data_IF_366061326791
#
_entry.id   IF_366061326791
#
_cell.length_a   1.000
_cell.length_b   1.000
_cell.length_c   1.000
_cell.angle_alpha   90.00
_cell.angle_beta   90.00
_cell.angle_gamma   90.00
#
_symmetry.space_group_name_H-M   'P 1'
#
loop_
_entity.id
_entity.type
_entity.pdbx_description
1 polymer ?
#
# COMPACT_ATOMS: atom_id res chain seq x y z
N UNK A 1 -4.25 2.53 -76.93
CA UNK A 1 -3.60 1.37 -76.63
C UNK A 1 -2.80 1.95 -75.53
N UNK A 2 -2.68 0.98 -74.81
CA UNK A 2 -2.59 -0.31 -74.00
C UNK A 2 -2.71 0.24 -72.41
N UNK A 3 -3.85 -0.28 -71.58
CA UNK A 3 -4.13 0.07 -70.65
C UNK A 3 -3.18 -1.28 -69.35
N UNK A 4 -2.79 -0.62 -68.62
CA UNK A 4 -2.32 -1.71 -67.64
C UNK A 4 -2.67 -1.00 -66.23
N UNK A 5 -3.88 -1.57 -65.92
CA UNK A 5 -4.26 -1.43 -64.21
C UNK A 5 -3.50 -2.06 -63.62
N UNK A 6 -2.22 -1.63 -62.59
CA UNK A 6 -1.86 -2.14 -61.49
C UNK A 6 -2.97 -2.47 -60.17
N UNK A 7 -3.13 -3.44 -59.75
CA UNK A 7 -3.76 -3.82 -58.48
C UNK A 7 -3.26 -4.10 -57.38
N UNK A 8 -3.18 -3.36 -56.24
CA UNK A 8 -2.15 -3.47 -55.18
C UNK A 8 -2.94 -3.97 -54.43
N UNK A 9 -2.74 -5.12 -53.58
CA UNK A 9 -2.96 -5.72 -52.67
C UNK A 9 -3.08 -5.26 -51.42
N UNK A 10 -3.76 -4.76 -50.67
CA UNK A 10 -3.86 -4.46 -49.53
C UNK A 10 -3.43 -5.61 -47.86
N UNK A 11 -2.39 -5.85 -47.86
CA UNK A 11 -1.89 -7.38 -46.24
C UNK A 11 -2.86 -6.26 -45.26
N UNK A 12 -3.98 -6.51 -45.13
CA UNK A 12 -4.17 -6.19 -43.53
C UNK A 12 -3.31 -6.95 -42.23
N UNK A 13 -2.49 -6.44 -41.83
CA UNK A 13 -1.66 -7.59 -40.51
C UNK A 13 -2.83 -6.64 -39.39
N UNK A 14 -3.37 -8.21 -38.93
CA UNK A 14 -4.04 -8.36 -37.94
C UNK A 14 -3.04 -8.65 -36.24
N UNK A 15 -3.52 -7.68 -35.95
CA UNK A 15 -2.28 -7.44 -34.44
C UNK A 15 -3.05 -8.28 -33.48
N UNK A 16 -2.71 -9.65 -33.24
CA UNK A 16 -3.04 -10.49 -32.38
C UNK A 16 -2.14 -10.02 -30.77
N UNK A 17 -3.14 -9.38 -29.97
CA UNK A 17 -3.10 -9.37 -28.59
C UNK A 17 -2.33 -10.59 -27.89
N UNK A 18 -1.01 -10.15 -27.83
CA UNK A 18 -0.13 -11.07 -26.64
C UNK A 18 -0.84 -11.80 -25.55
N UNK A 19 -1.42 -12.57 -25.53
CA UNK A 19 -1.46 -14.03 -24.65
C UNK A 19 -0.07 -13.65 -23.83
N UNK A 20 -0.46 -13.35 -22.04
CA UNK A 20 0.23 -13.16 -21.67
C UNK A 20 1.03 -14.89 -21.03
N UNK A 21 2.69 -15.24 -21.31
CA UNK A 21 2.81 -16.40 -21.24
C UNK A 21 2.94 -17.24 -19.80
N UNK A 22 2.09 -17.90 -19.79
CA UNK A 22 2.05 -18.61 -18.12
C UNK A 22 3.53 -19.06 -18.20
N UNK A 23 4.89 -18.78 -17.58
CA UNK A 23 5.65 -19.11 -17.33
C UNK A 23 6.14 -19.69 -16.16
N UNK A 24 5.47 -19.84 -15.12
CA UNK A 24 5.02 -20.26 -13.61
C UNK A 24 3.93 -20.95 -13.38
N UNK A 25 3.26 -20.93 -14.38
CA UNK A 25 1.97 -21.97 -13.95
C UNK A 25 0.63 -21.00 -13.70
N UNK A 26 0.50 -19.47 -13.59
CA UNK A 26 -0.27 -18.96 -13.26
C UNK A 26 -0.53 -17.76 -14.58
N UNK A 27 -0.91 -16.66 -14.68
CA UNK A 27 -1.50 -15.47 -15.77
C UNK A 27 -0.95 -14.18 -14.57
N UNK A 28 -0.61 -13.17 -15.81
CA UNK A 28 -0.77 -12.08 -15.01
C UNK A 28 -1.07 -10.79 -16.01
N UNK A 29 -1.91 -10.16 -15.23
CA UNK A 29 -2.40 -8.95 -16.05
C UNK A 29 -2.23 -7.58 -15.64
N UNK A 30 -1.29 -7.08 -16.49
CA UNK A 30 -1.53 -5.30 -15.80
C UNK A 30 -2.87 -4.55 -15.58
N UNK A 31 -2.92 -4.12 -14.60
CA UNK A 31 -4.31 -2.99 -14.27
C UNK A 31 -4.14 -1.59 -15.02
N UNK A 32 -2.80 -1.27 -14.78
CA UNK A 32 -2.82 -0.15 -15.64
C UNK A 32 -0.93 -0.03 -15.62
N UNK A 33 -0.88 1.23 -16.80
CA UNK A 33 0.52 1.75 -16.87
C UNK A 33 1.08 1.38 -15.74
N UNK A 34 1.39 2.30 -14.48
CA UNK A 34 2.23 2.67 -13.71
C UNK A 34 2.32 1.31 -11.98
N UNK A 35 0.92 1.10 -12.16
CA UNK A 35 0.23 0.40 -11.02
C UNK A 35 -0.29 -0.71 -10.72
N UNK A 36 -0.27 -1.77 -10.43
CA UNK A 36 -0.97 -2.92 -10.15
C UNK A 36 -1.11 -3.80 -11.27
N UNK A 37 -1.07 -5.39 -11.20
CA UNK A 37 -1.33 -6.40 -11.71
C UNK A 37 -2.52 -7.60 -10.87
N UNK A 38 -3.23 -7.65 -12.11
CA UNK A 38 -4.08 -8.96 -11.61
C UNK A 38 -3.17 -10.40 -11.71
N UNK A 39 -3.23 -11.18 -10.92
CA UNK A 39 -2.74 -12.46 -10.67
C UNK A 39 -3.63 -13.56 -10.71
N UNK A 40 -3.65 -14.55 -11.77
CA UNK A 40 -4.62 -15.49 -11.72
C UNK A 40 -3.86 -17.34 -11.50
N UNK A 41 -4.79 -18.36 -10.74
CA UNK A 41 -4.19 -19.43 -11.23
C UNK A 41 -3.08 -19.65 -10.28
N UNK A 42 -2.95 -18.98 -8.94
CA UNK A 42 -2.00 -19.70 -7.76
C UNK A 42 -2.97 -19.76 -6.72
N UNK A 43 -2.99 -21.03 -6.33
CA UNK A 43 -3.60 -21.93 -4.50
C UNK A 43 -2.43 -20.93 -3.76
N UNK A 44 -2.92 -19.90 -2.91
CA UNK A 44 -2.14 -19.45 -2.18
C UNK A 44 -2.12 -20.28 -0.26
N UNK A 45 -3.09 -20.94 -0.83
CA UNK A 45 -3.34 -21.60 0.96
C UNK A 45 -2.67 -22.67 0.94
N UNK A 46 -1.73 -23.02 -0.07
CA UNK A 46 -0.47 -24.32 -0.16
C UNK A 46 0.74 -23.72 -0.23
N UNK A 47 1.73 -23.88 0.26
CA UNK A 47 3.47 -23.91 0.42
C UNK A 47 3.43 -23.60 -1.33
N UNK A 48 4.20 -22.27 -1.21
CA UNK A 48 4.75 -21.58 -2.32
C UNK A 48 5.95 -22.06 -2.52
N UNK A 49 6.42 -22.68 -3.91
CA UNK A 49 7.93 -23.30 -4.54
C UNK A 49 8.57 -21.70 -4.57
N UNK A 50 10.08 -22.26 -4.27
CA UNK A 50 10.57 -21.19 -4.55
C UNK A 50 10.84 -19.85 -5.29
N UNK A 51 10.51 -20.12 -6.72
CA UNK A 51 10.69 -19.93 -7.69
C UNK A 51 9.57 -18.19 -7.86
N UNK A 52 8.48 -19.11 -7.69
CA UNK A 52 7.03 -18.98 -7.91
C UNK A 52 7.21 -17.61 -6.72
N UNK A 53 7.46 -17.33 -5.66
CA UNK A 53 8.08 -16.41 -4.80
C UNK A 53 8.65 -15.51 -5.29
N UNK A 54 10.07 -15.52 -5.46
CA UNK A 54 10.86 -15.03 -6.88
C UNK A 54 10.54 -14.22 -7.47
N UNK A 55 9.22 -14.53 -8.54
CA UNK A 55 8.45 -14.17 -9.07
C UNK A 55 7.66 -13.15 -8.71
N UNK A 56 6.91 -13.26 -7.59
CA UNK A 56 6.15 -12.59 -6.86
C UNK A 56 6.74 -11.56 -6.51
N UNK A 57 7.87 -11.51 -6.03
CA UNK A 57 8.84 -10.54 -5.64
C UNK A 57 8.99 -9.21 -7.15
N UNK A 58 9.64 -10.00 -8.02
CA UNK A 58 9.59 -9.24 -9.33
C UNK A 58 8.64 -8.55 -9.79
N UNK A 59 7.61 -9.22 -9.65
CA UNK A 59 6.00 -8.60 -10.05
C UNK A 59 5.76 -7.36 -9.04
N UNK A 60 5.72 -7.41 -7.79
CA UNK A 60 5.79 -7.22 -6.99
C UNK A 60 6.13 -5.62 -7.16
N UNK A 61 8.00 -5.85 -7.04
CA UNK A 61 8.75 -4.53 -7.32
C UNK A 61 8.17 -3.93 -8.73
N UNK A 62 7.58 -4.38 -9.63
CA UNK A 62 7.18 -3.75 -11.21
C UNK A 62 6.29 -2.88 -11.10
N UNK A 63 5.07 -3.35 -10.29
CA UNK A 63 3.78 -3.30 -10.48
C UNK A 63 3.70 -2.38 -9.30
N UNK A 64 4.29 -2.66 -7.80
CA UNK A 64 3.93 -2.08 -6.70
C UNK A 64 2.75 -2.44 -5.68
N UNK A 65 1.72 -3.05 -6.24
CA UNK A 65 0.56 -3.63 -5.82
C UNK A 65 0.16 -5.19 -7.10
N UNK A 66 -0.42 -6.29 -6.22
CA UNK A 66 -0.39 -7.36 -7.06
C UNK A 66 -2.07 -7.43 -6.33
N UNK A 67 -2.96 -7.84 -7.00
CA UNK A 67 -4.22 -8.42 -6.68
C UNK A 67 -4.24 -9.82 -7.13
N UNK A 68 -4.16 -10.86 -6.10
CA UNK A 68 -4.85 -12.06 -6.21
C UNK A 68 -5.95 -12.82 -6.50
N UNK A 69 -6.48 -13.20 -7.34
CA UNK A 69 -7.86 -13.98 -7.28
C UNK A 69 -7.66 -15.31 -7.19
N UNK A 70 -9.42 -16.22 -6.82
CA UNK A 70 -9.48 -17.52 -6.33
C UNK A 70 -8.64 -17.49 -5.69
N UNK A 71 -7.54 -17.45 -4.23
CA UNK A 71 -6.60 -17.71 -4.16
C UNK A 71 -6.66 -19.14 -3.12
N UNK A 72 -7.79 -19.59 -2.56
CA UNK A 72 -7.97 -20.76 -2.04
C UNK A 72 -7.91 -20.42 -0.30
N UNK A 73 -7.30 -19.20 0.07
CA UNK A 73 -7.36 -18.82 0.92
C UNK A 73 -8.61 -18.27 2.11
N UNK A 74 -8.70 -19.06 3.44
CA UNK A 74 -9.86 -18.76 3.84
C UNK A 74 -9.62 -18.60 5.23
N UNK A 75 -8.09 -18.97 6.03
CA UNK A 75 -7.94 -18.63 7.32
C UNK A 75 -6.66 -17.56 7.07
N UNK A 76 -6.26 -16.83 8.53
CA UNK A 76 -5.58 -16.35 9.04
C UNK A 76 -4.04 -16.95 8.82
N UNK A 77 -4.03 -18.12 9.72
CA UNK A 77 -3.07 -18.57 9.11
C UNK A 77 -2.33 -19.13 7.97
N UNK A 78 -3.22 -19.51 6.83
CA UNK A 78 -2.55 -19.65 5.31
C UNK A 78 -2.20 -17.85 5.16
N UNK A 79 -3.08 -17.13 5.53
CA UNK A 79 -2.51 -15.24 5.09
C UNK A 79 -0.96 -15.32 5.58
N UNK A 80 -0.80 -15.52 7.00
CA UNK A 80 0.28 -15.41 7.30
C UNK A 80 1.26 -15.82 7.34
N UNK A 81 1.24 -17.32 6.76
CA UNK A 81 1.75 -18.59 5.59
C UNK A 81 2.64 -17.85 4.74
N UNK A 82 1.30 -17.55 3.67
CA UNK A 82 1.60 -16.85 2.80
C UNK A 82 2.89 -15.41 2.72
N UNK A 83 2.45 -14.56 3.72
CA UNK A 83 3.05 -13.22 4.35
C UNK A 83 4.69 -13.81 4.44
N UNK A 84 4.51 -14.53 5.18
CA UNK A 84 5.84 -15.44 5.91
C UNK A 84 6.83 -15.26 4.74
N UNK A 85 6.87 -15.72 3.55
CA UNK A 85 7.88 -15.67 2.21
C UNK A 85 8.25 -14.43 2.16
N UNK A 86 7.73 -13.76 2.46
CA UNK A 86 8.25 -12.31 2.16
C UNK A 86 9.26 -11.33 3.44
N UNK A 87 9.69 -11.99 4.39
CA UNK A 87 10.02 -11.94 5.59
C UNK A 87 9.22 -11.95 7.35
N UNK A 88 9.71 -11.58 7.87
CA UNK A 88 9.20 -11.35 9.44
C UNK A 88 8.01 -10.70 9.27
N UNK A 89 6.73 -11.29 10.21
CA UNK A 89 5.07 -10.46 10.35
C UNK A 89 5.57 -9.22 11.61
N UNK A 90 5.10 -8.03 11.58
CA UNK A 90 4.98 -7.39 12.43
C UNK A 90 3.89 -7.85 13.44
N UNK A 91 3.75 -7.64 14.64
CA UNK A 91 2.57 -7.58 15.50
C UNK A 91 1.76 -6.75 14.47
N UNK A 92 -0.03 -7.20 15.22
CA UNK A 92 -1.27 -6.48 14.11
C UNK A 92 -1.46 -4.61 14.27
N UNK A 93 -0.96 -4.27 15.28
CA UNK A 93 -0.60 -3.00 15.21
C UNK A 93 0.38 -2.50 16.49
N UNK A 94 0.92 -1.30 16.62
CA UNK A 94 1.92 -1.08 18.18
C UNK A 94 0.82 -0.68 18.69
N UNK A 95 0.00 -0.43 18.64
CA UNK A 95 -1.27 0.47 20.20
C UNK A 95 -2.51 -0.49 20.14
N UNK A 96 -2.97 -0.40 19.22
CA UNK A 96 -4.54 -1.47 19.46
C UNK A 96 -4.56 -2.78 19.65
N UNK A 97 -5.23 -3.73 20.35
CA UNK A 97 -4.86 -4.73 21.14
C UNK A 97 -6.57 -5.31 20.27
N UNK A 98 -6.45 -6.14 19.55
CA UNK A 98 -7.69 -7.00 19.10
C UNK A 98 -8.57 -8.30 20.24
N UNK A 99 -9.39 -8.53 20.42
CA UNK A 99 -9.73 -9.54 21.14
C UNK A 99 -10.46 -10.98 20.75
N UNK A 100 -10.32 -11.86 21.01
CA UNK A 100 -11.06 -13.06 20.13
C UNK A 100 -9.85 -13.48 18.79
N UNK A 101 -8.88 -13.41 18.63
CA UNK A 101 -7.75 -13.45 17.61
C UNK A 101 -7.43 -14.91 17.26
N UNK A 102 -7.04 -15.53 16.14
CA UNK A 102 -6.46 -16.48 16.18
C UNK A 102 -4.94 -16.25 15.96
N UNK A 103 -4.36 -15.06 15.56
CA UNK A 103 -3.07 -14.59 15.74
C UNK A 103 -3.33 -13.38 16.03
N UNK A 104 -1.70 -12.76 16.44
CA UNK A 104 -1.23 -11.91 17.30
C UNK A 104 -0.95 -10.76 15.78
N UNK A 105 -0.69 -11.27 14.65
CA UNK A 105 -0.28 -10.65 13.55
C UNK A 105 -1.37 -10.39 12.83
N UNK A 106 -2.43 -10.59 13.13
CA UNK A 106 -3.81 -9.97 11.85
C UNK A 106 -4.63 -8.44 12.55
N UNK A 107 -4.71 -7.92 11.62
CA UNK A 107 -5.27 -6.50 12.04
C UNK A 107 -6.59 -7.21 11.58
N UNK A 108 -7.95 -6.88 12.19
CA UNK A 108 -9.60 -6.94 11.26
C UNK A 108 -9.30 -5.37 10.83
N UNK A 109 -9.57 -4.78 9.34
CA UNK A 109 -9.80 -3.45 8.65
C UNK A 109 -11.76 -3.82 8.56
N UNK A 110 -11.97 -3.53 9.79
CA UNK A 110 -13.84 -3.91 10.43
C UNK A 110 -14.40 -1.98 10.08
N UNK A 111 -15.53 -1.87 9.22
CA UNK A 111 -16.45 -1.18 9.31
C UNK A 111 -16.87 -0.48 10.21
N UNK A 112 -17.08 -1.36 11.49
CA UNK A 112 -17.75 -1.44 12.36
C UNK A 112 -16.71 -0.53 13.54
N UNK A 113 -15.51 -1.00 13.50
CA UNK A 113 -14.66 -0.35 13.87
C UNK A 113 -13.73 0.90 13.12
N UNK A 114 -13.58 1.05 12.13
CA UNK A 114 -13.04 2.07 12.06
C UNK A 114 -13.21 2.38 10.08
N UNK A 115 -13.28 3.33 9.39
CA UNK A 115 -12.87 3.70 8.13
C UNK A 115 -11.38 3.98 7.56
N UNK A 116 -10.85 3.48 7.43
CA UNK A 116 -9.47 4.07 6.90
C UNK A 116 -9.72 4.95 5.05
N UNK A 117 -10.44 5.98 5.02
CA UNK A 117 -11.10 6.52 4.01
C UNK A 117 -10.06 8.20 4.10
N UNK A 118 -8.99 7.99 4.19
CA UNK A 118 -7.98 9.19 3.83
C UNK A 118 -6.67 8.17 3.31
N UNK A 119 -6.32 9.16 2.61
CA UNK A 119 -4.91 8.38 1.79
C UNK A 119 -3.17 8.33 3.14
N UNK A 120 -3.06 7.25 2.64
CA UNK A 120 -2.23 6.53 4.02
C UNK A 120 -1.24 6.09 3.00
N UNK A 121 0.09 5.70 4.28
CA UNK A 121 1.22 4.42 4.13
C UNK A 121 0.75 3.71 5.50
N UNK A 122 0.47 3.06 5.79
CA UNK A 122 0.64 1.65 6.93
C UNK A 122 1.65 2.15 7.87
N UNK A 123 1.08 2.76 9.16
CA UNK A 123 2.30 2.18 10.26
C UNK A 123 3.49 3.30 10.72
N UNK A 124 3.43 4.20 9.61
CA UNK A 124 4.65 5.36 9.34
C UNK A 124 4.75 6.08 10.40
N UNK A 125 4.45 5.83 11.80
CA UNK A 125 4.73 6.79 12.74
C UNK A 125 5.87 5.85 13.70
N UNK A 126 6.07 4.85 13.22
CA UNK A 126 7.33 4.28 13.99
C UNK A 126 8.71 4.35 13.30
N UNK A 127 9.96 3.96 13.55
CA UNK A 127 11.03 3.93 12.91
C UNK A 127 11.35 2.94 11.87
N UNK A 128 10.78 1.38 11.77
CA UNK A 128 10.31 0.84 10.71
C UNK A 128 9.04 0.32 10.02
N UNK A 129 8.84 1.52 9.29
CA UNK A 129 7.61 1.16 8.68
C UNK A 129 7.23 -0.35 8.07
N UNK A 130 6.09 -0.94 8.02
CA UNK A 130 6.10 -2.00 7.10
C UNK A 130 6.24 -1.77 5.94
N UNK A 131 7.18 -3.10 5.37
CA UNK A 131 8.29 -3.32 4.25
C UNK A 131 6.49 -3.72 3.21
N UNK A 132 5.66 -4.40 3.46
CA UNK A 132 4.52 -5.04 2.69
C UNK A 132 3.10 -5.03 3.64
N UNK A 133 2.17 -4.83 2.63
CA UNK A 133 0.78 -5.33 3.53
C UNK A 133 0.16 -6.58 2.65
N UNK A 134 -0.45 -7.18 3.28
CA UNK A 134 -1.42 -7.90 2.56
C UNK A 134 -2.93 -7.45 2.94
N UNK A 135 -3.64 -7.82 1.98
CA UNK A 135 -5.22 -7.59 2.35
C UNK A 135 -6.39 -9.04 1.85
N UNK A 136 -6.76 -9.74 2.63
CA UNK A 136 -7.72 -10.76 2.23
C UNK A 136 -9.12 -10.12 2.53
N UNK A 137 -9.89 -10.26 1.78
CA UNK A 137 -11.26 -10.64 1.86
C UNK A 137 -11.76 -11.03 2.80
N UNK A 138 -12.84 -10.93 3.77
CA UNK A 138 -13.32 -11.69 4.72
C UNK A 138 -14.91 -11.35 4.57
N UNK A 139 -15.62 -10.51 4.67
CA UNK A 139 -17.25 -10.00 4.32
C UNK A 139 -17.06 -8.66 3.59
N UNK A 140 -17.70 -8.53 2.55
CA UNK A 140 -17.88 -7.93 1.61
C UNK A 140 -19.17 -7.11 1.11
N UNK A 141 -19.61 -5.93 1.00
CA UNK A 141 -20.62 -5.39 0.77
C UNK A 141 -20.97 -5.67 -0.53
N UNK A 142 -22.45 -5.99 -0.89
CA UNK A 142 -23.00 -6.28 -2.10
C UNK A 142 -22.41 -5.22 -3.37
N UNK A 143 -22.48 -4.01 -2.72
CA UNK A 143 -21.44 -2.65 -3.33
C UNK A 143 -20.97 -1.91 -3.04
N UNK A 144 -19.64 -1.31 -3.54
CA UNK A 144 -18.64 -0.45 -2.91
C UNK A 144 -17.70 -1.09 -2.12
N UNK A 145 -17.12 0.19 -1.46
CA UNK A 145 -16.09 -0.44 -0.52
C UNK A 145 -14.61 -1.15 -1.69
N UNK A 146 -14.26 -0.54 -2.44
CA UNK A 146 -13.55 -0.76 -2.80
C UNK A 146 -11.86 -0.13 -2.42
N UNK A 147 -10.94 -0.66 -2.70
CA UNK A 147 -9.27 -0.03 -2.10
C UNK A 147 -8.93 0.99 -3.52
N UNK A 148 -8.25 1.90 -3.54
CA UNK A 148 -7.74 2.78 -3.97
C UNK A 148 -6.15 2.89 -3.53
N UNK A 149 -4.93 1.85 -4.49
CA UNK A 149 -3.75 1.92 -4.15
C UNK A 149 -3.29 3.16 -5.19
N UNK A 150 -2.04 3.95 -4.40
CA UNK A 150 -1.52 4.95 -5.83
C UNK A 150 0.12 4.78 -5.31
N UNK A 151 0.70 5.04 -6.67
CA UNK A 151 1.90 4.53 -6.87
C UNK A 151 2.75 6.14 -6.60
N UNK A 152 3.40 6.22 -5.33
CA UNK A 152 4.41 7.06 -4.72
C UNK A 152 5.94 7.51 -5.45
N UNK A 153 6.47 6.37 -6.33
CA UNK A 153 7.51 6.74 -7.19
C UNK A 153 7.41 7.28 -8.34
N UNK A 154 5.59 6.71 -9.50
CA UNK A 154 5.45 7.27 -10.53
C UNK A 154 5.52 9.16 -10.01
N UNK A 155 4.45 9.19 -8.93
CA UNK A 155 3.95 10.65 -8.49
C UNK A 155 5.37 11.06 -8.21
N UNK A 156 6.42 10.75 -7.88
CA UNK A 156 7.81 11.66 -7.76
C UNK A 156 8.58 12.00 -9.17
N UNK A 157 8.97 10.67 -9.85
CA UNK A 157 9.56 10.65 -11.29
C UNK A 157 8.87 11.97 -11.91
N UNK A 158 7.24 12.18 -12.01
CA UNK A 158 6.94 13.18 -12.50
C UNK A 158 6.67 14.60 -12.26
N UNK A 159 7.47 14.48 -10.50
CA UNK A 159 7.22 15.74 -10.19
C UNK A 159 8.15 16.46 -11.37
N UNK A 160 8.29 18.25 -11.32
CA UNK A 160 9.11 19.40 -11.98
C UNK A 160 10.03 19.32 -11.06
N UNK A 161 11.41 19.47 -11.76
CA UNK A 161 12.30 19.21 -11.17
C UNK A 161 12.98 20.39 -10.12
N UNK A 162 12.33 21.49 -9.94
CA UNK A 162 12.24 22.43 -8.53
C UNK A 162 11.27 21.81 -7.57
N UNK A 163 10.09 21.10 -8.19
CA UNK A 163 9.26 20.73 -6.44
C UNK A 163 10.46 19.30 -6.36
N UNK A 164 11.02 18.31 -7.25
CA UNK A 164 11.70 17.13 -6.98
C UNK A 164 12.62 17.65 -5.80
N UNK A 165 13.35 18.77 -6.28
CA UNK A 165 14.83 19.11 -5.46
C UNK A 165 14.39 20.05 -4.53
N UNK A 166 13.43 20.59 -4.65
CA UNK A 166 12.58 20.73 -3.04
C UNK A 166 12.43 19.40 -1.76
N UNK A 167 11.68 19.01 -2.83
CA UNK A 167 10.73 17.54 -1.65
C UNK A 167 12.49 17.24 -1.19
N UNK A 168 13.08 16.62 -2.10
CA UNK A 168 14.28 15.81 -1.55
C UNK A 168 15.13 16.43 -0.05
N UNK A 169 15.04 17.94 0.12
CA UNK A 169 15.89 18.25 0.86
C UNK A 169 14.79 18.07 2.68
N UNK A 170 13.49 18.23 2.17
CA UNK A 170 12.59 17.88 3.30
C UNK A 170 12.47 16.93 4.31
N UNK A 171 12.24 16.85 5.61
CA UNK A 171 11.86 15.83 6.91
C UNK A 171 10.56 16.24 6.92
N UNK A 172 9.71 15.30 7.35
CA UNK A 172 8.47 15.42 8.06
C UNK A 172 8.25 14.58 9.51
N UNK A 173 7.89 15.13 10.53
CA UNK A 173 7.68 13.95 12.13
C UNK A 173 6.26 13.13 11.42
N UNK A 174 6.24 12.28 11.44
CA UNK A 174 5.03 11.29 11.43
C UNK A 174 4.66 11.32 12.95
N UNK A 175 3.37 10.97 13.10
CA UNK A 175 2.87 10.64 14.50
C UNK A 175 2.00 10.07 14.21
N UNK A 176 1.21 9.21 15.30
CA UNK A 176 0.02 8.57 16.01
C UNK A 176 -1.25 9.73 16.85
N UNK A 177 -0.63 10.95 17.11
CA UNK A 177 -1.41 11.85 18.24
C UNK A 177 -2.90 11.32 17.53
N UNK A 178 -3.35 11.04 16.38
CA UNK A 178 -4.47 11.33 16.21
C UNK A 178 -4.79 10.06 15.04
N UNK A 179 -6.33 9.54 15.20
CA UNK A 179 -6.44 8.34 14.72
C UNK A 179 -7.46 8.72 13.31
N UNK A 180 -7.83 7.42 12.44
CA UNK A 180 -9.07 8.01 11.01
C UNK A 180 -9.99 8.55 11.33
N UNK A 181 -10.76 8.31 12.73
CA UNK A 181 -11.73 8.57 13.61
C UNK A 181 -12.09 10.01 13.51
N UNK A 182 -12.61 10.87 13.21
CA UNK A 182 -13.00 11.86 13.30
C UNK A 182 -13.28 12.27 14.91
N UNK A 183 -13.32 12.59 15.97
CA UNK A 183 -13.86 12.64 17.12
C UNK A 183 -15.31 13.02 17.26
N UNK A 184 -15.53 13.85 16.41
CA UNK A 184 -16.78 14.35 16.04
C UNK A 184 -17.89 13.55 15.26
N UNK A 185 -17.39 12.18 15.16
CA UNK A 185 -18.41 11.01 14.25
C UNK A 185 -17.86 10.08 14.59
N UNK A 186 -17.51 10.37 15.75
CA UNK A 186 -17.34 8.80 16.52
C UNK A 186 -19.02 8.34 17.20
N UNK A 187 -19.54 7.15 16.24
CA UNK A 187 -21.00 6.79 16.43
C UNK A 187 -21.18 5.88 17.35
N UNK A 188 -20.08 4.91 17.37
CA UNK A 188 -20.00 3.49 18.39
C UNK A 188 -18.91 3.34 19.27
N UNK A 189 -19.29 2.62 20.47
CA UNK A 189 -18.12 2.33 21.46
C UNK A 189 -17.33 1.70 20.96
N UNK A 190 -17.39 0.96 20.14
CA UNK A 190 -15.93 0.28 19.22
C UNK A 190 -15.85 1.37 18.54
N UNK A 191 -15.56 2.10 18.15
CA UNK A 191 -14.84 3.39 17.24
C UNK A 191 -14.16 4.09 18.50
N UNK A 192 -14.76 4.22 19.49
CA UNK A 192 -14.35 5.00 20.80
C UNK A 192 -13.23 4.36 21.13
N UNK A 193 -13.37 3.38 21.07
CA UNK A 193 -12.50 2.01 21.88
C UNK A 193 -11.17 2.08 21.17
N UNK A 194 -11.56 1.94 19.84
CA UNK A 194 -10.30 1.47 18.88
C UNK A 194 -9.43 2.77 18.66
N UNK A 195 -10.13 4.09 18.84
CA UNK A 195 -9.70 5.46 18.78
C UNK A 195 -8.75 5.73 20.38
N UNK A 196 -8.98 5.60 21.19
CA UNK A 196 -8.42 5.03 22.49
C UNK A 196 -7.15 4.75 22.18
N UNK A 197 -7.39 3.27 21.75
CA UNK A 197 -6.17 1.91 21.65
C UNK A 197 -5.27 3.03 21.42
N UNK A 198 -5.30 3.46 19.60
CA UNK A 198 -4.76 4.02 18.81
C UNK A 198 -3.44 5.11 19.46
N UNK A 199 -3.77 6.07 20.32
CA UNK A 199 -3.36 7.24 21.04
C UNK A 199 -2.56 6.53 22.03
N UNK A 200 -2.99 5.40 22.79
CA UNK A 200 -2.86 5.33 23.66
C UNK A 200 -1.13 5.25 24.31
N UNK A 201 -0.45 5.09 23.31
CA UNK A 201 1.37 5.29 23.15
C UNK A 201 1.55 6.08 21.87
N UNK A 202 2.47 7.07 22.53
CA UNK A 202 3.03 8.24 21.63
C UNK A 202 4.22 7.68 20.97
N UNK A 203 4.03 7.68 19.87
CA UNK A 203 4.73 7.73 18.56
C UNK A 203 5.29 8.47 17.61
N UNK A 204 6.24 8.95 17.33
CA UNK A 204 6.84 10.20 16.36
C UNK A 204 8.08 9.48 16.25
N UNK A 205 8.24 9.69 14.87
CA UNK A 205 9.27 9.17 13.56
C UNK A 205 9.47 10.54 12.62
N UNK A 206 10.90 10.62 12.69
CA UNK A 206 11.16 11.73 11.62
C UNK A 206 11.87 10.67 10.41
N UNK A 207 11.13 10.90 9.22
CA UNK A 207 10.99 10.58 7.82
C UNK A 207 11.91 11.45 6.76
N UNK A 208 12.41 10.80 5.92
CA UNK A 208 12.61 12.12 4.59
C UNK A 208 11.12 12.11 3.96
N UNK A 209 11.02 13.34 3.37
CA UNK A 209 9.78 13.20 2.40
C UNK A 209 9.67 12.65 1.03
N UNK A 210 11.59 12.43 0.81
CA UNK A 210 11.72 11.83 -0.48
C UNK A 210 12.48 10.51 0.09
N UNK A 211 11.83 9.25 0.02
CA UNK A 211 12.78 7.85 0.61
C UNK A 211 13.12 7.46 -1.09
N UNK A 212 14.25 6.62 -0.43
CA UNK A 212 14.71 5.78 -1.76
C UNK A 212 14.36 4.15 -1.30
N UNK A 213 13.60 3.44 -2.15
CA UNK A 213 13.48 2.31 -2.43
C UNK A 213 14.53 1.27 -1.94
N UNK A 214 15.16 0.26 -1.17
CA UNK A 214 15.88 -0.01 -0.81
C UNK A 214 16.08 -1.11 -1.80
N UNK A 215 15.11 -1.80 -2.36
CA UNK A 215 15.68 -2.72 -3.32
C UNK A 215 15.55 -2.76 -5.36
N UNK A 216 14.59 -1.62 -5.05
CA UNK A 216 14.61 -1.11 -6.88
C UNK A 216 15.74 0.28 -6.89
N UNK A 217 16.04 1.10 -5.28
CA UNK A 217 16.34 2.11 -5.81
C UNK A 217 15.49 3.62 -6.39
N UNK A 218 14.59 3.25 -6.71
CA UNK A 218 13.18 4.06 -6.89
C UNK A 218 12.86 4.86 -6.06
N UNK A 219 12.82 6.23 -5.62
CA UNK A 219 12.49 7.40 -4.77
C UNK A 219 10.70 7.39 -5.00
N UNK A 220 10.37 7.82 -4.14
CA UNK A 220 9.10 7.86 -3.79
C UNK A 220 8.55 9.07 -2.46
N UNK A 221 7.60 9.73 -2.94
CA UNK A 221 6.78 10.55 -1.87
C UNK A 221 6.51 9.57 -0.96
N UNK A 222 7.19 9.77 0.50
CA UNK A 222 7.03 9.35 2.08
C UNK A 222 5.89 10.57 2.45
N UNK A 223 4.93 10.73 1.95
CA UNK A 223 3.99 11.50 3.09
C UNK A 223 2.79 10.84 2.93
N UNK A 224 2.01 9.80 2.75
CA UNK A 224 1.07 8.83 3.31
C UNK A 224 1.00 8.91 4.95
N UNK A 225 1.07 9.80 5.57
CA UNK A 225 0.40 9.42 6.83
C UNK A 225 -0.44 10.72 7.54
N UNK A 226 -2.03 10.44 6.45
CA UNK A 226 -2.43 11.36 7.07
C UNK A 226 -2.44 12.79 6.97
N UNK A 227 -1.99 13.17 5.32
CA UNK A 227 -1.18 14.48 4.94
C UNK A 227 -1.68 15.56 6.06
N UNK A 228 -2.85 15.53 6.78
CA UNK A 228 -3.23 16.72 7.50
C UNK A 228 -2.30 17.13 9.13
N UNK A 229 -1.48 15.73 8.97
CA UNK A 229 -0.91 15.71 10.85
C UNK A 229 0.24 15.47 10.31
N UNK A 230 1.19 15.33 9.09
CA UNK A 230 2.78 15.78 8.90
C UNK A 230 3.05 17.02 9.01
N UNK A 231 4.01 16.92 9.92
CA UNK A 231 4.65 18.49 9.37
C UNK A 231 6.35 18.25 9.47
N UNK A 232 6.41 19.03 8.50
CA UNK A 232 7.82 19.46 7.83
C UNK A 232 8.22 19.96 8.68
N UNK A 233 9.63 19.83 8.98
CA UNK A 233 10.82 20.40 9.66
C UNK A 233 10.79 21.37 9.10
N UNK A 234 11.67 22.60 9.57
CA UNK A 234 11.88 23.86 9.49
C UNK A 234 11.39 25.05 9.01
N UNK A 235 9.70 24.64 8.73
CA UNK A 235 8.67 25.22 8.30
C UNK A 235 7.69 25.54 8.95
N UNK A 236 6.92 26.46 9.36
CA UNK A 236 5.65 27.06 10.17
C UNK A 236 4.66 25.47 9.60
N UNK A 237 3.57 25.69 10.58
CA UNK A 237 2.45 24.90 10.33
C UNK A 237 1.90 24.97 8.82
N UNK A 238 1.12 25.90 8.44
CA UNK A 238 0.47 26.37 7.78
C UNK A 238 1.11 25.99 6.05
N UNK A 239 2.54 26.64 6.22
CA UNK A 239 3.57 26.23 4.85
C UNK A 239 3.64 24.51 5.21
N UNK A 240 3.53 24.29 6.01
CA UNK A 240 3.75 22.16 5.52
C UNK A 240 2.66 21.99 5.30
N UNK A 241 1.79 22.02 5.99
CA UNK A 241 0.08 22.15 5.28
C UNK A 241 -0.20 22.38 3.88
N UNK A 242 0.23 23.54 3.28
CA UNK A 242 0.36 23.81 1.64
C UNK A 242 1.52 22.88 0.75
N UNK A 243 2.91 22.77 1.89
CA UNK A 243 3.84 21.95 0.88
C UNK A 243 3.09 19.89 0.64
N UNK A 244 2.33 19.67 1.68
CA UNK A 244 1.56 18.50 1.95
C UNK A 244 0.69 18.43 1.04
N UNK A 245 0.19 19.44 0.36
CA UNK A 245 -1.11 19.19 -0.55
C UNK A 245 -0.87 19.38 -1.55
N UNK A 246 -0.02 20.09 -1.91
CA UNK A 246 0.63 20.37 -3.65
C UNK A 246 1.77 18.66 -3.72
N UNK A 247 2.42 18.06 -2.97
CA UNK A 247 3.02 17.06 -3.24
C UNK A 247 1.86 15.82 -3.05
N UNK A 248 0.86 16.09 -2.18
CA UNK A 248 -0.26 14.98 -2.04
C UNK A 248 -1.51 14.90 -3.73
N UNK A 249 -0.96 15.72 -4.26
CA UNK A 249 -2.01 16.06 -5.23
C UNK A 249 -1.38 15.55 -6.56
N UNK A 250 -0.01 15.36 -6.29
CA UNK A 250 0.79 14.17 -7.75
C UNK A 250 0.40 12.87 -6.90
N UNK A 251 0.67 12.74 -5.98
CA UNK A 251 0.36 11.36 -5.63
C UNK A 251 -0.79 10.32 -6.23
N UNK A 252 -1.89 11.18 -5.92
CA UNK A 252 -3.29 11.16 -5.99
C UNK A 252 -3.82 11.54 -7.57
N UNK A 253 -3.21 11.85 -8.45
CA UNK A 253 -3.28 11.59 -9.67
C UNK A 253 -3.98 10.42 -10.35
N UNK A 254 -5.21 9.93 -11.29
CA UNK A 254 -5.69 9.09 -11.39
C UNK A 254 -4.96 8.08 -11.95
N UNK A 255 -3.57 8.91 -12.94
CA UNK A 255 -2.65 7.62 -13.91
C UNK A 255 -2.09 7.08 -12.63
N UNK A 256 -1.48 7.44 -11.70
CA UNK A 256 -1.00 6.78 -10.54
C UNK A 256 -1.36 5.88 -9.63
N UNK A 257 -3.11 5.56 -9.84
CA UNK A 257 -3.93 5.40 -8.83
C UNK A 257 -4.68 3.54 -9.32
N UNK A 258 -4.73 2.65 -8.94
CA UNK A 258 -5.55 1.59 -9.29
C UNK A 258 -6.52 1.39 -7.93
N UNK A 259 -7.35 1.20 -9.13
CA UNK A 259 -9.11 1.00 -8.03
C UNK A 259 -8.95 -0.77 -8.17
N UNK A 260 -9.29 -1.11 -6.87
CA UNK A 260 -9.54 -2.55 -6.75
C UNK A 260 -10.89 -2.89 -6.40
N UNK A 261 -11.36 -3.41 -6.80
CA UNK A 261 -12.85 -3.88 -6.78
C UNK A 261 -12.69 -5.33 -5.53
N UNK A 262 -13.27 -5.67 -4.80
CA UNK A 262 -13.03 -6.84 -4.43
C UNK A 262 -14.15 -8.11 -4.52
N UNK A 263 -13.35 -9.09 -4.52
CA UNK A 263 -13.85 -10.39 -4.59
C UNK A 263 -14.28 -11.31 -3.55
N UNK A 264 -14.85 -12.37 -3.21
CA UNK A 264 -14.68 -13.57 -2.64
C UNK A 264 -13.10 -14.36 -2.63
N UNK A 265 -12.57 -14.56 -1.77
CA UNK A 265 -11.17 -15.18 -1.89
C UNK A 265 -10.15 -14.55 -2.94
N UNK A 266 -10.12 -13.28 -2.48
CA UNK A 266 -8.94 -12.56 -3.08
C UNK A 266 -8.22 -11.76 -1.77
N UNK A 267 -6.66 -11.74 -2.48
CA UNK A 267 -5.55 -10.99 -1.67
C UNK A 267 -5.42 -10.17 -2.54
N UNK A 268 -4.75 -8.95 -1.61
CA UNK A 268 -4.19 -7.91 -2.38
C UNK A 268 -2.40 -7.90 -1.77
N UNK A 269 -1.47 -8.04 -2.25
CA UNK A 269 -0.23 -7.68 -1.88
C UNK A 269 0.15 -6.34 -2.52
N UNK A 270 0.49 -5.28 -1.47
CA UNK A 270 1.23 -3.99 -1.88
C UNK A 270 2.61 -3.72 -1.16
N UNK A 271 3.03 -3.00 -1.65
CA UNK A 271 4.40 -2.81 -1.50
C UNK A 271 4.26 -1.50 -0.67
N UNK A 272 4.20 -0.93 0.45
CA UNK A 272 3.95 0.24 2.09
C UNK A 272 4.97 1.02 1.61
N UNK A 273 6.39 0.69 1.32
CA UNK A 273 7.75 1.56 0.87
C UNK A 273 7.35 2.69 -0.13
N UNK A 274 6.23 2.56 -0.81
CA UNK A 274 6.54 3.60 -2.22
C UNK A 274 4.76 3.41 -2.41
N UNK A 275 3.89 3.19 -2.13
CA UNK A 275 2.78 3.63 -2.48
C UNK A 275 2.01 4.09 -1.11
N UNK A 276 0.71 4.85 -1.54
CA UNK A 276 -0.67 4.88 -0.32
C UNK A 276 -1.78 4.22 -0.83
N UNK A 277 -2.72 4.28 0.20
CA UNK A 277 -3.62 3.66 -0.26
C UNK A 277 -4.80 4.13 0.46
N UNK A 278 -6.26 4.11 0.18
CA UNK A 278 -7.20 4.78 0.46
C UNK A 278 -8.39 3.50 0.30
N UNK A 279 -9.64 3.68 1.42
CA UNK A 279 -10.54 2.80 1.81
C UNK A 279 -11.56 3.33 1.24
N UNK A 280 -12.38 3.45 -0.02
CA UNK A 280 -13.87 3.90 -0.40
C UNK A 280 -15.13 3.94 0.28
N UNK A 281 -15.06 4.81 0.79
CA UNK A 281 -16.68 4.94 2.28
C UNK A 281 -17.97 4.72 1.35
N UNK A 282 -18.34 4.10 0.21
CA UNK A 282 -19.60 4.37 -0.80
C UNK A 282 -20.74 2.83 -0.57
N UNK A 283 -20.98 2.58 0.69
CA UNK A 283 -21.51 0.96 0.66
C UNK A 283 -22.57 0.72 2.01
N UNK A 284 -22.99 2.27 2.42
CA UNK A 284 -23.64 2.76 2.85
C UNK A 284 -24.05 2.05 4.01
N UNK A 285 -23.02 1.55 5.06
CA UNK A 285 -22.65 0.46 6.25
C UNK A 285 -23.05 -0.66 6.13
N UNK A 286 -23.08 -1.63 5.25
CA UNK A 286 -23.03 -2.45 5.03
C UNK A 286 -21.94 -3.17 5.54
N UNK A 287 -21.67 -4.40 6.32
CA UNK A 287 -20.72 -5.18 6.56
C UNK A 287 -19.48 -4.93 5.85
N UNK A 288 -18.18 -4.82 5.98
CA UNK A 288 -16.93 -4.85 5.29
C UNK A 288 -15.82 -5.36 5.85
N UNK A 289 -15.46 -6.44 5.80
CA UNK A 289 -14.00 -7.09 6.87
C UNK A 289 -12.76 -7.31 6.28
N UNK A 290 -12.12 -7.10 5.91
CA UNK A 290 -10.19 -7.43 5.73
C UNK A 290 -9.98 -7.90 6.45
N UNK A 291 -9.00 -8.57 6.77
CA UNK A 291 -8.02 -9.06 7.24
C UNK A 291 -6.39 -8.25 6.89
N UNK A 292 -5.82 -7.68 7.49
CA UNK A 292 -4.44 -7.29 6.96
C UNK A 292 -3.30 -7.95 7.94
N UNK A 293 -2.62 -8.38 7.24
CA UNK A 293 -1.70 -8.84 7.85
C UNK A 293 -0.11 -7.78 6.99
N UNK A 294 0.84 -7.54 7.82
CA UNK A 294 2.24 -6.73 7.63
C UNK A 294 3.56 -7.43 7.71
N UNK A 295 4.47 -6.81 6.81
CA UNK A 295 5.88 -7.46 7.07
C UNK A 295 6.74 -6.40 7.40
N UNK A 296 7.31 -6.78 8.57
CA UNK A 296 8.68 -5.75 8.87
C UNK A 296 9.54 -5.06 7.91
N UNK A 297 9.49 -4.30 8.47
CA UNK A 297 10.12 -3.42 7.44
C UNK A 297 11.76 -2.81 7.56
N UNK A 298 12.55 -2.12 6.90
CA UNK A 298 13.42 -1.42 6.86
C UNK A 298 13.51 0.14 7.55
N UNK A 299 14.67 0.51 8.16
CA UNK A 299 14.90 1.95 8.29
C UNK A 299 14.56 3.30 7.19
N UNK A 300 13.73 3.71 6.89
CA UNK A 300 13.14 4.66 5.62
C UNK A 300 15.19 5.60 5.58
N UNK A 301 15.71 5.82 4.30
CA UNK A 301 16.55 6.69 4.19
C UNK A 301 16.59 7.59 2.75
N UNK A 302 16.84 8.85 3.02
CA UNK A 302 16.65 9.89 2.11
C UNK A 302 17.53 9.53 1.06
N UNK A 303 17.64 10.24 -0.02
CA UNK A 303 18.56 10.36 -1.31
C UNK A 303 19.94 10.44 -1.18
N UNK A 304 20.37 11.24 0.33
CA UNK A 304 21.53 10.94 0.75
C UNK A 304 22.16 9.67 1.73
N UNK A 305 21.43 9.28 1.71
CA UNK A 305 21.63 7.73 2.35
C UNK A 305 21.59 8.10 4.37
N UNK A 306 20.83 9.52 4.43
CA UNK A 306 20.19 9.59 5.59
C UNK A 306 19.44 8.82 6.33
N UNK A 307 19.28 8.20 7.67
CA UNK A 307 18.01 7.21 8.04
C UNK A 307 17.55 8.10 8.71
N UNK A 308 16.10 7.83 8.87
CA UNK A 308 15.16 8.32 9.11
C UNK A 308 15.73 7.80 11.41
N UNK A 309 15.07 8.90 11.97
CA UNK A 309 15.05 8.50 13.24
C UNK A 309 14.12 8.73 14.55
N UNK A 310 13.82 7.94 15.42
CA UNK A 310 12.68 7.63 15.87
C UNK A 310 12.81 9.21 17.42
N UNK A 311 11.84 10.06 17.53
CA UNK A 311 11.88 10.83 18.30
C UNK A 311 10.99 10.30 19.61
N UNK A 312 9.96 10.05 19.81
CA UNK A 312 8.87 9.10 20.78
C UNK A 312 9.01 7.55 20.47
N UNK A 313 8.57 7.01 21.79
CA UNK A 313 7.63 5.87 21.31
C UNK A 313 8.63 4.51 21.06
N UNK A 314 8.78 3.57 21.58
CA UNK A 314 9.71 2.37 21.16
C UNK A 314 8.88 1.48 20.68
N UNK A 315 8.75 0.54 19.06
CA UNK A 315 8.25 -0.15 18.38
C UNK A 315 9.04 -1.80 18.66
N UNK A 316 10.14 -2.00 19.22
CA UNK A 316 10.63 -2.83 19.67
C UNK A 316 9.45 -4.54 19.38
N UNK A 317 8.46 -4.18 20.48
CA UNK A 317 7.84 -5.37 19.96
C UNK A 317 6.45 -5.01 19.02
N UNK A 318 6.51 -4.55 18.63
CA UNK A 318 5.55 -4.19 17.09
C UNK A 318 6.55 -4.87 16.17
N UNK A 319 7.56 -4.78 15.45
CA UNK A 319 8.21 -5.15 14.05
C UNK A 319 9.91 -5.06 14.79
N UNK A 320 10.55 -6.03 14.39
CA UNK A 320 11.91 -6.36 14.07
C UNK A 320 12.20 -5.14 13.06
N UNK A 321 13.67 -4.75 13.14
CA UNK A 321 14.14 -4.07 11.80
C UNK A 321 14.60 -5.18 11.35
N UNK A 322 14.09 -4.40 9.69
CA UNK A 322 14.99 -6.07 8.77
C UNK A 322 16.33 -4.61 7.71
N UNK A 323 17.18 -5.24 7.80
CA UNK A 323 18.20 -4.95 6.93
C UNK A 323 17.89 -5.27 5.20
N UNK A 324 18.25 -4.15 4.38
CA UNK A 324 17.63 -4.59 2.90
C UNK A 324 18.81 -5.57 2.27
#
# INVERSE_FOLDING_TARGET
>A
MTDTSTTSQTTSTSTTGTSGATDHGFSVRPLGQHIGAEIRGLDLSRELAPDTVARIRELLNRHKALVFKNTGLTTDEEQSRFAEHFGPLTAAHPTVRFTGQSSSNVLPVDSESSVANKWHTDVTFVINPPQLSTLRSVVLPEYGGETLIANAAAAYADLPEELRGFAERLWAVHSNDSDYVRPDRVTSDAERSYQEQFVSSAFRTVHPVVRVHPLSGERGLFIGAFAQRLKILGVTAEESLDILRILQRHVTKPEYVVRVTWEPEQLVLFDNRITQHYAIDNYDRQPRKLNRITVAGDVPVNVKGERSYSVEGDSSDYSQIVEP
#
